data_IF_437890820103
#
_entry.id   IF_437890820103
#
_cell.length_a   1.000
_cell.length_b   1.000
_cell.length_c   1.000
_cell.angle_alpha   90.00
_cell.angle_beta   90.00
_cell.angle_gamma   90.00
#
_symmetry.space_group_name_H-M   'P 1'
#
loop_
_entity.id
_entity.type
_entity.pdbx_description
1 polymer ?
#
# COMPACT_ATOMS: atom_id res chain seq x y z
N UNK A 1 83.10 -4.11 -25.85
CA UNK A 1 82.59 -3.64 -24.48
C UNK A 1 80.78 -3.16 -25.21
N UNK A 2 79.66 -4.11 -24.53
CA UNK A 2 78.61 -4.28 -25.38
C UNK A 2 77.41 -3.44 -24.36
N UNK A 3 76.74 -2.44 -25.25
CA UNK A 3 75.17 -2.48 -24.74
C UNK A 3 74.79 -2.18 -23.23
N UNK A 4 74.05 -1.08 -23.46
CA UNK A 4 73.27 -0.97 -22.55
C UNK A 4 72.55 0.14 -23.12
N UNK A 5 70.85 -0.66 -23.91
CA UNK A 5 69.29 -0.32 -24.29
C UNK A 5 68.59 0.45 -23.48
N UNK A 6 68.00 1.17 -24.22
CA UNK A 6 67.04 1.88 -24.04
C UNK A 6 65.46 1.09 -23.24
N UNK A 7 65.07 2.26 -22.48
CA UNK A 7 63.52 1.69 -21.90
C UNK A 7 62.48 1.78 -22.69
N UNK A 8 61.48 1.66 -23.48
CA UNK A 8 60.54 1.82 -23.76
C UNK A 8 58.79 1.88 -23.09
N UNK A 9 58.32 2.55 -22.93
CA UNK A 9 57.21 2.85 -22.05
C UNK A 9 56.06 2.48 -22.49
N UNK A 10 55.55 1.48 -21.18
CA UNK A 10 54.33 0.99 -21.47
C UNK A 10 53.13 1.80 -21.01
N UNK A 11 52.53 2.28 -22.18
CA UNK A 11 51.04 2.80 -22.06
C UNK A 11 50.34 1.57 -21.87
N UNK A 12 49.10 1.71 -20.36
CA UNK A 12 47.95 0.93 -19.75
C UNK A 12 47.16 2.11 -20.45
N UNK A 13 46.31 1.47 -21.17
CA UNK A 13 45.18 1.71 -21.12
C UNK A 13 44.30 1.17 -20.69
N UNK A 14 43.07 2.48 -19.98
CA UNK A 14 42.42 2.20 -18.84
C UNK A 14 40.78 1.70 -19.41
N UNK A 15 40.84 0.87 -19.61
CA UNK A 15 39.06 0.56 -20.29
C UNK A 15 38.36 0.77 -19.31
N UNK A 16 37.27 2.02 -19.13
CA UNK A 16 36.41 2.15 -18.19
C UNK A 16 35.00 1.33 -18.55
N UNK A 17 34.61 0.00 -18.09
CA UNK A 17 33.71 -0.32 -17.62
C UNK A 17 32.54 0.17 -17.48
N UNK A 18 31.48 0.92 -18.51
CA UNK A 18 30.39 2.03 -18.33
C UNK A 18 29.12 0.57 -17.64
N UNK A 19 28.94 -0.05 -16.37
CA UNK A 19 27.85 -0.71 -16.07
C UNK A 19 26.69 0.10 -16.05
N UNK A 20 26.26 -0.12 -17.31
CA UNK A 20 24.85 0.28 -17.93
C UNK A 20 23.71 -0.48 -16.64
N UNK A 21 23.37 0.18 -15.64
CA UNK A 21 22.25 -0.32 -14.63
C UNK A 21 21.30 -0.89 -15.57
N UNK A 22 20.58 -1.76 -15.48
CA UNK A 22 19.19 -1.86 -15.96
C UNK A 22 18.30 -0.61 -15.87
N UNK A 23 17.76 -0.01 -16.93
CA UNK A 23 16.78 0.70 -16.30
C UNK A 23 15.62 -0.54 -16.34
N UNK A 24 14.87 -0.87 -15.53
CA UNK A 24 13.82 -1.70 -15.53
C UNK A 24 12.53 -1.20 -16.29
N UNK A 25 12.29 -1.58 -17.36
CA UNK A 25 11.16 -1.48 -18.09
C UNK A 25 9.85 -1.81 -17.28
N UNK A 26 9.35 -0.55 -17.12
CA UNK A 26 7.96 -0.85 -16.20
C UNK A 26 6.66 -2.09 -17.43
N UNK A 27 6.85 -3.29 -17.02
CA UNK A 27 5.83 -3.89 -18.05
C UNK A 27 4.34 -3.67 -17.80
N UNK A 28 3.46 -3.26 -19.15
CA UNK A 28 2.31 -2.79 -19.13
C UNK A 28 1.25 -4.14 -18.26
N UNK A 29 1.47 -4.66 -18.05
CA UNK A 29 0.41 -5.83 -17.09
C UNK A 29 -0.01 -5.19 -15.99
N UNK A 30 0.80 -4.27 -15.44
CA UNK A 30 0.70 -3.55 -13.70
C UNK A 30 -0.61 -3.22 -13.83
N UNK A 31 -0.83 -2.64 -14.88
CA UNK A 31 -1.65 -1.97 -14.93
C UNK A 31 -3.50 -2.16 -15.20
N UNK A 32 -3.27 -2.89 -15.49
CA UNK A 32 -5.09 -4.14 -15.92
C UNK A 32 -5.29 -5.12 -14.56
N UNK A 33 -4.77 -5.72 -14.00
CA UNK A 33 -5.37 -6.41 -12.88
C UNK A 33 -4.71 -6.00 -11.14
N UNK A 34 -5.31 -5.92 -10.36
CA UNK A 34 -5.24 -6.08 -9.07
C UNK A 34 -4.58 -6.67 -8.14
N UNK A 35 -3.19 -6.45 -7.80
CA UNK A 35 -2.47 -7.83 -7.06
C UNK A 35 -2.76 -7.59 -6.01
N UNK A 36 -3.04 -8.58 -5.33
CA UNK A 36 -3.37 -8.89 -3.62
C UNK A 36 -2.53 -8.74 -2.93
N UNK A 37 -1.99 -8.31 -2.37
CA UNK A 37 -0.68 -8.22 -1.04
C UNK A 37 -0.66 -8.61 0.05
N UNK A 38 -2.35 -7.79 0.78
CA UNK A 38 -2.44 -8.44 2.33
C UNK A 38 -3.72 -9.49 2.03
N UNK A 39 -3.36 -10.40 2.97
CA UNK A 39 -4.47 -11.16 2.92
C UNK A 39 -4.42 -11.57 4.24
N UNK A 40 -5.68 -11.79 5.18
CA UNK A 40 -5.81 -12.20 6.88
C UNK A 40 -7.27 -12.46 6.89
N UNK A 41 -7.70 -13.45 7.77
CA UNK A 41 -9.06 -13.53 8.48
C UNK A 41 -9.87 -12.31 9.31
N UNK A 42 -10.59 -11.79 8.40
CA UNK A 42 -11.27 -10.51 9.30
C UNK A 42 -11.28 -10.67 10.90
N UNK A 43 -11.06 -11.43 11.48
CA UNK A 43 -11.10 -11.57 12.91
C UNK A 43 -9.58 -11.67 13.34
N UNK A 44 -8.93 -11.58 12.83
CA UNK A 44 -7.28 -11.41 13.31
C UNK A 44 -7.10 -10.57 14.32
N UNK A 45 -6.15 -10.40 14.68
CA UNK A 45 -5.09 -9.89 16.34
C UNK A 45 -4.26 -9.22 16.01
N UNK A 46 -3.13 -9.33 14.79
CA UNK A 46 -2.34 -8.54 14.53
C UNK A 46 -2.54 -7.09 14.38
N UNK A 47 -1.84 -6.48 15.19
CA UNK A 47 -2.25 -5.11 15.01
C UNK A 47 -1.89 -3.90 14.02
N UNK A 48 -1.32 -4.55 12.85
CA UNK A 48 -0.59 -3.54 11.69
C UNK A 48 0.09 -5.22 10.53
N UNK A 49 -0.91 -4.95 9.29
CA UNK A 49 -0.08 -5.25 8.44
C UNK A 49 0.05 -4.37 7.52
N UNK A 50 1.40 -4.69 6.96
CA UNK A 50 2.00 -3.73 5.98
C UNK A 50 3.23 -4.16 4.84
N UNK A 51 2.46 -3.84 3.52
CA UNK A 51 3.33 -3.96 2.39
C UNK A 51 3.56 -2.58 1.56
N UNK A 52 4.96 -2.57 1.35
CA UNK A 52 6.03 -1.24 0.65
C UNK A 52 5.02 -1.36 -1.15
N UNK A 53 4.58 -0.62 -0.86
CA UNK A 53 3.56 -0.20 -2.39
C UNK A 53 4.41 0.06 -3.66
N UNK A 54 6.21 1.21 -3.83
CA UNK A 54 6.74 1.47 -3.99
C UNK A 54 8.27 1.79 -3.17
N UNK A 55 9.01 2.70 -3.60
CA UNK A 55 10.40 3.21 -2.88
C UNK A 55 9.91 4.55 -1.66
N UNK A 56 8.51 4.81 -2.27
CA UNK A 56 8.09 6.12 -1.70
C UNK A 56 6.68 5.87 -1.21
N UNK A 57 6.13 4.66 -0.92
CA UNK A 57 5.13 4.60 -0.78
C UNK A 57 4.72 3.44 0.32
N UNK A 58 4.32 2.77 1.38
CA UNK A 58 3.35 1.78 2.14
C UNK A 58 2.18 1.60 2.10
N UNK A 59 1.23 0.19 1.99
CA UNK A 59 -0.16 0.10 2.22
C UNK A 59 0.08 -0.10 4.01
N UNK A 60 -0.85 0.22 4.71
CA UNK A 60 -1.01 -0.30 6.07
C UNK A 60 -2.62 -0.54 6.75
N UNK A 61 -2.54 -1.65 7.22
CA UNK A 61 -4.02 -1.92 7.29
C UNK A 61 -3.77 -2.05 9.01
N UNK A 62 -4.43 -1.10 9.70
CA UNK A 62 -4.63 -0.93 11.47
C UNK A 62 -5.51 -1.86 11.48
N UNK A 63 -5.44 -2.65 12.40
CA UNK A 63 -6.21 -3.06 13.68
C UNK A 63 -7.16 -1.86 14.20
N UNK A 64 -8.27 -1.84 14.59
CA UNK A 64 -9.17 -0.55 14.84
C UNK A 64 -9.85 -1.27 16.23
N UNK A 65 -9.89 -0.43 17.42
CA UNK A 65 -10.55 -1.17 19.21
C UNK A 65 -11.33 0.28 19.56
N UNK A 66 -12.46 -0.15 20.30
CA UNK A 66 -12.96 0.64 20.63
C UNK A 66 -12.05 1.18 21.92
N UNK A 67 -13.05 1.69 23.30
CA UNK A 67 -12.39 2.25 24.39
C UNK A 67 -12.35 1.02 25.34
N UNK A 68 -12.78 0.02 25.15
CA UNK A 68 -12.88 -1.16 25.67
C UNK A 68 -11.90 -2.14 24.99
N UNK A 69 -11.32 -1.22 24.40
CA UNK A 69 -10.17 -2.77 23.86
C UNK A 69 -10.59 -3.72 22.90
N UNK A 70 -12.31 -3.74 22.76
CA UNK A 70 -12.41 -4.67 21.92
C UNK A 70 -12.90 -4.43 20.09
N UNK A 71 -12.41 -5.37 19.32
CA UNK A 71 -11.84 -5.61 18.08
C UNK A 71 -13.76 -4.75 17.27
N UNK A 72 -13.08 -3.69 16.63
CA UNK A 72 -14.30 -2.91 16.02
C UNK A 72 -13.86 -2.87 14.13
N UNK A 73 -12.69 -3.32 14.08
CA UNK A 73 -12.47 -3.87 12.70
C UNK A 73 -10.89 -2.96 12.09
N UNK A 74 -10.85 -2.64 10.91
CA UNK A 74 -9.74 -2.26 9.98
C UNK A 74 -9.76 -0.94 9.29
N UNK A 75 -8.34 -0.14 9.92
CA UNK A 75 -8.64 0.80 8.87
C UNK A 75 -7.26 1.23 7.42
N UNK A 76 -7.68 0.88 6.49
CA UNK A 76 -6.56 0.86 5.57
C UNK A 76 -6.33 2.23 5.06
N UNK A 77 -4.92 2.59 4.59
CA UNK A 77 -4.21 3.69 4.46
C UNK A 77 -3.24 3.65 3.51
N UNK A 78 -3.05 4.20 2.69
CA UNK A 78 -1.40 4.37 2.10
C UNK A 78 -0.78 5.80 2.55
N UNK A 79 0.08 5.77 2.75
CA UNK A 79 1.01 6.32 3.16
C UNK A 79 2.63 7.19 2.24
N UNK A 80 3.42 7.88 2.47
CA UNK A 80 4.47 8.48 2.53
C UNK A 80 5.11 7.77 3.34
N UNK A 81 6.84 6.87 3.09
CA UNK A 81 8.15 6.27 3.49
C UNK A 81 9.05 7.63 3.23
N UNK A 82 9.50 8.02 4.70
CA UNK A 82 9.33 7.39 5.63
C UNK A 82 8.06 7.57 6.57
N UNK A 83 7.34 6.77 7.00
CA UNK A 83 6.58 7.37 8.10
C UNK A 83 6.47 7.86 9.51
N UNK A 84 6.96 9.02 9.43
CA UNK A 84 7.12 10.33 10.69
C UNK A 84 6.34 9.92 11.86
N UNK A 85 6.78 9.98 12.24
CA UNK A 85 5.68 9.91 13.99
C UNK A 85 5.06 11.19 14.35
N UNK A 86 3.74 11.30 14.14
CA UNK A 86 2.77 12.64 14.43
C UNK A 86 1.96 13.00 13.11
N UNK A 87 2.60 13.02 12.20
CA UNK A 87 2.00 13.29 11.04
C UNK A 87 1.50 12.05 10.05
N UNK A 88 -0.10 11.00 10.54
CA UNK A 88 -0.86 10.45 9.64
C UNK A 88 -1.38 11.30 8.65
N UNK A 89 -0.92 11.17 6.82
CA UNK A 89 -2.08 11.16 6.04
C UNK A 89 -1.96 10.12 5.51
N UNK A 90 -3.49 9.76 5.25
CA UNK A 90 -3.84 8.88 4.51
C UNK A 90 -4.58 9.30 3.14
N UNK A 91 -3.49 9.20 2.03
CA UNK A 91 -3.76 9.08 0.83
C UNK A 91 -4.69 8.68 0.17
N UNK A 92 -5.30 7.65 0.78
CA UNK A 92 -6.48 7.25 0.36
C UNK A 92 -7.84 8.59 0.43
N UNK A 93 -7.86 9.30 1.45
CA UNK A 93 -8.80 10.65 1.54
C UNK A 93 -9.46 11.62 0.86
N UNK A 94 -10.44 11.69 0.16
CA UNK A 94 -10.61 12.60 -1.10
C UNK A 94 -10.75 13.96 0.03
N UNK A 95 -10.58 14.18 1.39
CA UNK A 95 -10.24 15.33 2.12
C UNK A 95 -10.16 15.26 3.35
N UNK A 96 -8.83 16.13 3.93
CA UNK A 96 -8.65 16.55 5.37
C UNK A 96 -9.75 16.53 6.29
N UNK A 97 -10.43 17.57 5.75
CA UNK A 97 -11.79 17.67 6.52
C UNK A 97 -12.89 16.74 6.42
N UNK A 98 -12.93 15.27 6.35
CA UNK A 98 -13.96 14.76 6.37
C UNK A 98 -13.68 13.98 8.06
N UNK A 99 -15.36 14.16 8.32
CA UNK A 99 -15.90 13.94 9.42
C UNK A 99 -16.57 12.95 9.67
N UNK A 100 -16.73 11.73 9.23
CA UNK A 100 -18.07 10.08 8.91
C UNK A 100 -16.62 8.87 8.62
N UNK A 101 -17.97 8.07 8.21
CA UNK A 101 -17.21 6.57 8.04
C UNK A 101 -16.95 7.43 6.43
N UNK A 102 -15.62 6.40 6.44
CA UNK A 102 -15.20 6.72 4.74
C UNK A 102 -14.75 5.01 4.33
N UNK A 103 -14.60 4.77 3.05
CA UNK A 103 -14.51 3.87 2.45
C UNK A 103 -13.22 2.96 3.05
N UNK A 104 -11.67 3.60 3.51
CA UNK A 104 -10.77 3.06 4.46
C UNK A 104 -11.38 2.25 4.88
N UNK A 105 -12.65 2.49 6.33
CA UNK A 105 -13.23 1.91 7.38
C UNK A 105 -13.52 0.45 6.94
N UNK A 106 -13.04 -0.95 7.26
CA UNK A 106 -13.57 -1.41 7.18
C UNK A 106 -14.16 -2.09 8.78
N UNK A 107 -14.84 -1.27 9.41
CA UNK A 107 -16.00 -1.48 10.63
C UNK A 107 -17.06 -2.86 10.25
N UNK A 108 -16.90 -3.80 11.50
CA UNK A 108 -17.89 -4.39 11.39
C UNK A 108 -19.64 -3.69 11.36
N UNK A 109 -19.76 -2.57 12.13
CA UNK A 109 -21.19 -2.21 11.29
C UNK A 109 -21.08 -1.65 10.52
N UNK A 110 -20.09 -1.32 9.22
CA UNK A 110 -20.17 -0.86 8.07
C UNK A 110 -20.96 -1.87 7.05
N UNK A 111 -20.31 -3.15 7.38
CA UNK A 111 -20.93 -4.35 6.96
C UNK A 111 -21.97 -4.63 7.31
N UNK A 112 -22.16 -4.99 8.71
CA UNK A 112 -23.56 -5.11 8.98
C UNK A 112 -24.98 -3.81 8.59
N UNK A 113 -24.72 -3.01 7.83
CA UNK A 113 -25.66 -1.93 7.74
C UNK A 113 -25.39 -1.50 6.44
N UNK A 114 -24.32 -2.50 5.36
CA UNK A 114 -24.39 -2.33 3.79
C UNK A 114 -23.99 -1.06 3.72
N UNK A 115 -23.43 0.17 4.14
CA UNK A 115 -22.85 1.48 4.62
C UNK A 115 -21.57 1.20 3.13
N UNK A 116 -20.66 0.30 3.10
CA UNK A 116 -19.99 0.77 1.00
C UNK A 116 -20.07 -0.93 0.65
N UNK A 117 -20.15 -0.36 -0.60
CA UNK A 117 -19.64 -1.90 -1.41
C UNK A 117 -18.82 -3.35 -0.75
N UNK A 118 -19.01 -4.41 -0.31
CA UNK A 118 -18.06 -5.20 -0.24
C UNK A 118 -16.68 -5.21 -0.49
N UNK A 119 -16.90 -4.43 -1.63
CA UNK A 119 -15.21 -4.09 -2.60
C UNK A 119 -15.14 -2.76 -2.97
N UNK A 120 -14.19 -2.37 -2.82
CA UNK A 120 -14.21 -0.99 -3.09
C UNK A 120 -12.91 -0.30 -3.68
N UNK A 121 -12.40 0.39 -4.92
CA UNK A 121 -11.83 0.75 -5.53
C UNK A 121 -11.37 2.28 -5.35
N UNK A 122 -10.22 2.35 -4.10
CA UNK A 122 -9.61 3.35 -3.71
C UNK A 122 -8.20 4.38 -4.49
N UNK A 123 -8.59 5.78 -4.97
CA UNK A 123 -7.82 6.47 -5.39
C UNK A 123 -6.32 6.46 -4.92
N UNK A 124 -5.40 6.42 -4.83
CA UNK A 124 -4.14 7.45 -3.75
C UNK A 124 -3.90 8.53 -4.24
N UNK A 125 -3.99 9.16 -3.57
CA UNK A 125 -4.03 10.89 -4.05
C UNK A 125 -3.13 11.09 -4.05
N UNK A 126 -2.51 12.36 -5.12
CA UNK A 126 -1.29 12.55 -5.85
C UNK A 126 0.00 11.57 -6.73
N UNK A 127 -0.85 10.31 -6.75
CA UNK A 127 -0.19 8.82 -7.19
C UNK A 127 -1.10 7.96 -8.27
N UNK A 128 0.20 7.57 -9.11
CA UNK A 128 -0.83 6.53 -10.05
C UNK A 128 -1.19 5.08 -9.72
N UNK A 129 -2.00 5.52 -8.31
CA UNK A 129 -2.09 3.88 -7.76
C UNK A 129 -3.59 3.81 -7.39
N UNK A 130 -4.38 2.99 -7.59
CA UNK A 130 -5.19 2.31 -6.75
C UNK A 130 -5.70 1.39 -6.21
N UNK A 131 -5.83 1.39 -4.61
CA UNK A 131 -5.66 0.55 -3.95
C UNK A 131 -7.86 -0.57 -4.78
N UNK A 132 -8.05 -1.83 -4.30
CA UNK A 132 -9.48 -2.82 -4.42
C UNK A 132 -8.87 -2.90 -2.32
N UNK A 133 -10.20 -2.56 -2.21
CA UNK A 133 -10.48 -3.32 -0.83
C UNK A 133 -11.37 -4.37 -0.99
N UNK A 134 -11.33 -5.69 -0.63
CA UNK A 134 -12.88 -6.65 -0.45
C UNK A 134 -12.51 -7.71 1.14
N UNK A 135 -13.76 -7.46 0.88
CA UNK A 135 -13.62 -8.58 2.75
C UNK A 135 -14.81 -9.82 1.58
N UNK A 136 -13.85 -10.72 1.28
CA UNK A 136 -15.17 -11.94 0.53
C UNK A 136 -15.27 -12.71 1.93
N UNK A 137 -16.89 -12.79 1.82
CA UNK A 137 -17.18 -13.71 2.59
C UNK A 137 -17.29 -13.32 4.38
N UNK A 138 -17.22 -11.56 4.43
CA UNK A 138 -17.42 -11.34 5.31
C UNK A 138 -19.28 -11.15 6.49
N UNK A 139 -19.05 -11.45 7.25
CA UNK A 139 -20.38 -11.81 7.88
C UNK A 139 -19.69 -10.96 9.75
N UNK A 140 -21.00 -10.41 10.01
CA UNK A 140 -21.05 -9.76 10.88
C UNK A 140 -21.81 -10.52 12.26
N UNK A 141 -21.99 -10.10 13.43
CA UNK A 141 -23.40 -10.67 14.69
C UNK A 141 -23.08 -9.54 15.85
N UNK A 142 -24.74 -9.60 15.90
CA UNK A 142 -24.47 -8.28 16.90
C UNK A 142 -25.68 -6.86 16.36
N UNK A 143 -25.52 -6.09 17.37
CA UNK A 143 -26.69 -4.87 17.28
C UNK A 143 -25.74 -3.59 17.63
N UNK A 144 -25.65 -2.97 17.37
CA UNK A 144 -25.69 -1.38 17.61
C UNK A 144 -23.95 -1.10 17.53
N UNK A 145 -23.70 -0.72 19.35
CA UNK A 145 -21.94 -0.83 19.58
C UNK A 145 -21.63 -2.57 19.51
N UNK A 146 -22.32 -3.38 19.73
CA UNK A 146 -21.46 -4.76 19.85
C UNK A 146 -21.63 -5.81 18.43
N UNK A 147 -21.89 -5.25 17.45
CA UNK A 147 -21.53 -5.84 16.21
C UNK A 147 -20.18 -5.73 15.61
N UNK A 148 -19.99 -6.75 15.84
CA UNK A 148 -18.19 -7.48 15.70
C UNK A 148 -18.13 -8.24 14.07
N UNK A 149 -17.22 -8.73 13.32
CA UNK A 149 -17.24 -10.00 12.70
C UNK A 149 -16.71 -11.26 13.14
N UNK A 150 -17.61 -12.03 12.27
CA UNK A 150 -17.71 -13.56 12.82
C UNK A 150 -16.61 -14.20 11.76
N UNK A 151 -16.54 -14.29 10.84
CA UNK A 151 -16.07 -14.58 9.39
C UNK A 151 -15.68 -13.85 8.75
N UNK A 152 -14.86 -14.38 6.93
CA UNK A 152 -14.35 -13.49 6.33
C UNK A 152 -13.09 -13.27 6.12
N UNK A 153 -12.77 -13.02 4.52
CA UNK A 153 -11.47 -12.33 4.79
C UNK A 153 -10.84 -11.00 4.34
N UNK A 154 -10.12 -10.54 4.65
CA UNK A 154 -9.59 -9.02 4.13
C UNK A 154 -8.95 -8.99 3.17
N UNK A 155 -8.88 -8.37 2.06
CA UNK A 155 -8.04 -8.56 0.94
C UNK A 155 -7.95 -7.21 0.40
N UNK A 156 -6.85 -6.44 0.33
CA UNK A 156 -6.25 -5.28 -0.21
C UNK A 156 -5.29 -5.80 -1.18
N UNK A 157 -5.30 -5.40 -1.94
CA UNK A 157 -4.50 -5.26 -3.74
C UNK A 157 -4.48 -4.13 -4.05
N UNK A 158 -3.43 -3.82 -5.42
CA UNK A 158 -3.20 -2.56 -5.79
C UNK A 158 -2.58 -2.95 -7.46
N UNK A 159 -3.63 -1.54 -7.88
CA UNK A 159 -3.03 -1.31 -9.72
C UNK A 159 -2.12 -0.18 -10.07
N UNK A 160 -1.30 -0.48 -10.90
CA UNK A 160 -0.84 0.70 -11.29
C UNK A 160 -1.94 1.41 -12.43
N UNK A 161 -1.65 2.72 -12.42
CA UNK A 161 -2.88 3.67 -13.47
C UNK A 161 -1.71 4.28 -14.60
N UNK A 162 -2.15 4.80 -15.36
CA UNK A 162 -1.28 4.91 -16.69
C UNK A 162 -0.75 7.08 -16.12
N UNK A 163 -1.95 7.54 -15.00
CA UNK A 163 -1.43 8.88 -14.54
C UNK A 163 -1.77 8.70 -13.22
N UNK A 164 -1.37 9.82 -12.57
CA UNK A 164 -1.41 10.21 -10.87
C UNK A 164 -2.98 10.73 -11.05
N UNK A 165 -3.84 9.85 -10.22
CA UNK A 165 -4.80 10.32 -9.32
C UNK A 165 -4.87 12.11 -9.03
N UNK A 166 -5.89 12.63 -9.37
CA UNK A 166 -6.04 14.17 -8.91
C UNK A 166 -5.85 14.19 -7.34
N UNK A 167 -5.10 15.09 -6.97
CA UNK A 167 -5.45 15.71 -5.00
C UNK A 167 -6.74 15.72 -4.97
N UNK A 168 -7.00 15.39 -4.06
CA UNK A 168 -8.17 16.14 -3.58
C UNK A 168 -8.47 17.86 -3.92
N UNK A 169 -9.98 18.21 -3.85
CA UNK A 169 -9.80 19.84 -4.36
C UNK A 169 -9.71 20.36 -2.77
#
# INVERSE_FOLDING_TARGET
MNAAFSIGLCLTTTVALLWAAPLAAQTPADTARFTAVIRFPVTDTTPLFEHPLDSTLVIRVFRQVDAELRHMGWWVAVMRTPVESGTFFNLLYHSKYWHGPYPTDLYAWHFGKTRFPDERILPVHGYPYELRVRCPGCKTRGQGPDVHFTEGMVEVGWRRLPRPNRDPA
#
